data_IF_940875859452
#
_entry.id   IF_940875859452
#
_cell.length_a   1.000
_cell.length_b   1.000
_cell.length_c   1.000
_cell.angle_alpha   90.00
_cell.angle_beta   90.00
_cell.angle_gamma   90.00
#
_symmetry.space_group_name_H-M   'P 1'
#
loop_
_entity.id
_entity.type
_entity.pdbx_description
1 polymer ?
#
# COMPACT_ATOMS: atom_id res chain seq x y z
N UNK A 1 -12.44 20.57 -9.38
CA UNK A 1 -13.39 21.41 -8.20
C UNK A 1 -14.41 20.63 -7.99
N UNK A 2 -15.05 20.08 -7.09
CA UNK A 2 -16.86 19.85 -7.29
C UNK A 2 -17.63 20.96 -7.05
N UNK A 3 -18.67 21.39 -7.96
CA UNK A 3 -19.47 22.13 -7.62
C UNK A 3 -20.18 22.81 -6.68
N UNK A 4 -20.03 23.01 -5.89
CA UNK A 4 -20.89 23.44 -4.93
C UNK A 4 -20.40 22.48 -2.75
N UNK A 5 -19.10 22.42 -3.53
CA UNK A 5 -18.18 22.07 -2.50
C UNK A 5 -18.17 22.76 -1.13
N UNK A 6 -18.15 23.99 -1.10
CA UNK A 6 -17.84 24.50 -0.36
C UNK A 6 -18.97 26.11 -0.54
N UNK A 7 -19.87 25.82 0.84
CA UNK A 7 -20.94 26.82 1.23
C UNK A 7 -20.89 27.90 2.44
N UNK A 8 -21.01 28.96 2.12
CA UNK A 8 -21.01 29.68 3.75
C UNK A 8 -22.69 30.48 3.66
N UNK A 9 -23.32 30.06 4.61
CA UNK A 9 -24.51 30.55 4.83
C UNK A 9 -25.15 30.37 3.27
N UNK A 10 -25.23 28.90 2.61
CA UNK A 10 -25.82 28.94 1.39
C UNK A 10 -25.41 28.97 0.28
N UNK A 11 -24.43 30.23 0.60
CA UNK A 11 -23.71 30.66 -0.99
C UNK A 11 -22.35 30.07 -1.03
N UNK A 12 -22.05 30.12 -2.27
CA UNK A 12 -20.70 29.47 -2.65
C UNK A 12 -19.53 29.92 -2.91
N UNK A 13 -18.67 29.47 -1.94
CA UNK A 13 -17.34 29.90 -1.61
C UNK A 13 -16.32 29.50 -2.05
N UNK A 14 -15.37 29.70 -2.25
CA UNK A 14 -13.95 29.52 -2.11
C UNK A 14 -13.36 29.32 -1.20
N UNK A 15 -12.02 28.32 -0.90
CA UNK A 15 -11.31 28.06 0.18
C UNK A 15 -10.18 29.59 0.44
N UNK A 16 -10.38 30.40 -0.39
CA UNK A 16 -9.37 31.75 -0.03
C UNK A 16 -10.57 32.55 0.52
N UNK A 17 -11.87 32.55 0.45
CA UNK A 17 -12.83 33.59 0.59
C UNK A 17 -13.09 33.77 2.05
N UNK A 18 -12.88 34.71 2.50
CA UNK A 18 -12.76 34.73 4.17
C UNK A 18 -14.40 34.96 4.82
N UNK A 19 -13.91 34.18 5.87
CA UNK A 19 -15.17 33.86 6.77
C UNK A 19 -15.53 34.52 8.01
N UNK A 20 -16.55 34.67 8.57
CA UNK A 20 -16.58 35.48 10.03
C UNK A 20 -17.48 34.28 11.05
N UNK A 21 -16.68 34.98 12.19
CA UNK A 21 -17.36 34.34 13.43
C UNK A 21 -19.29 33.79 13.42
N UNK A 22 -19.68 32.87 13.68
CA UNK A 22 -20.82 32.64 13.54
C UNK A 22 -21.61 32.13 11.82
N UNK A 23 -20.55 32.19 10.93
CA UNK A 23 -20.45 31.70 9.65
C UNK A 23 -21.29 30.27 9.88
N UNK A 24 -22.33 29.96 8.53
CA UNK A 24 -22.95 28.52 8.77
C UNK A 24 -21.73 27.94 7.29
N UNK A 25 -20.93 26.83 7.77
CA UNK A 25 -20.18 26.35 6.69
C UNK A 25 -20.46 25.11 6.61
N UNK A 26 -20.77 24.52 5.27
CA UNK A 26 -21.33 23.96 4.54
C UNK A 26 -20.13 23.39 3.57
N UNK A 27 -19.77 21.77 3.76
CA UNK A 27 -19.32 21.05 3.00
C UNK A 27 -19.45 19.93 2.53
N UNK A 28 -19.93 19.94 1.14
CA UNK A 28 -20.68 18.98 0.63
C UNK A 28 -19.25 17.87 0.04
N UNK A 29 -18.98 16.92 0.57
CA UNK A 29 -18.80 15.83 -0.13
C UNK A 29 -19.17 14.96 -1.38
N UNK A 30 -19.13 15.43 -2.97
CA UNK A 30 -19.82 14.26 -3.70
C UNK A 30 -18.80 13.54 -4.03
N UNK A 31 -19.01 12.34 -3.07
CA UNK A 31 -17.99 10.85 -3.31
C UNK A 31 -18.44 10.72 -4.87
N UNK A 32 -17.54 10.39 -5.93
CA UNK A 32 -17.93 9.67 -6.88
C UNK A 32 -18.19 7.97 -6.87
N UNK A 33 -18.81 7.18 -7.27
CA UNK A 33 -18.78 5.92 -7.18
C UNK A 33 -17.46 5.50 -7.80
N UNK A 34 -17.10 4.57 -7.49
CA UNK A 34 -15.83 3.58 -8.11
C UNK A 34 -16.86 2.87 -9.25
N UNK A 35 -15.70 3.66 -10.51
CA UNK A 35 -15.45 2.32 -12.23
C UNK A 35 -15.39 1.38 -12.06
N UNK A 36 -14.83 0.44 -10.52
CA UNK A 36 -14.31 -0.77 -10.83
C UNK A 36 -15.55 -2.09 -10.21
N UNK A 37 -15.36 -2.56 -11.53
CA UNK A 37 -16.33 -3.84 -11.71
C UNK A 37 -16.13 -4.67 -10.47
N UNK A 38 -17.17 -5.52 -9.56
CA UNK A 38 -17.59 -5.82 -8.07
C UNK A 38 -17.13 -7.19 -8.38
N UNK A 39 -16.26 -7.99 -7.55
CA UNK A 39 -15.75 -9.19 -7.57
C UNK A 39 -16.43 -9.71 -6.65
N UNK A 40 -16.99 -11.08 -6.63
CA UNK A 40 -17.41 -12.25 -5.45
C UNK A 40 -16.09 -12.38 -4.78
N UNK A 41 -15.19 -12.34 -5.09
CA UNK A 41 -14.09 -12.86 -4.65
C UNK A 41 -14.08 -12.79 -2.40
N UNK A 42 -14.66 -13.99 -1.79
CA UNK A 42 -14.08 -13.25 -0.24
C UNK A 42 -12.51 -13.14 0.13
N UNK A 43 -12.67 -12.06 0.88
CA UNK A 43 -11.54 -11.82 1.56
C UNK A 43 -11.99 -11.54 2.98
N UNK A 44 -11.02 -11.85 3.65
CA UNK A 44 -11.28 -11.41 4.83
C UNK A 44 -11.30 -10.41 5.92
N UNK A 45 -12.58 -10.03 6.67
CA UNK A 45 -12.39 -8.66 7.68
C UNK A 45 -12.00 -8.99 8.51
N UNK A 46 -10.93 -7.95 8.70
CA UNK A 46 -10.51 -8.01 10.25
C UNK A 46 -11.13 -7.00 11.27
N UNK A 47 -11.51 -5.65 10.26
CA UNK A 47 -12.35 -4.77 11.38
C UNK A 47 -13.13 -3.91 10.36
N UNK A 48 -13.96 -3.00 10.80
CA UNK A 48 -14.77 -2.45 9.77
C UNK A 48 -15.05 -0.88 10.95
N UNK A 49 -15.34 0.07 10.48
CA UNK A 49 -15.97 1.61 11.09
C UNK A 49 -16.32 1.97 9.88
N UNK A 50 -17.11 3.76 10.42
CA UNK A 50 -18.02 4.28 9.54
C UNK A 50 -16.56 4.77 8.60
N UNK A 51 -15.76 4.80 8.90
CA UNK A 51 -13.84 5.50 8.64
C UNK A 51 -13.77 4.85 7.58
N UNK A 52 -13.04 3.45 8.01
CA UNK A 52 -12.02 2.81 7.09
C UNK A 52 -12.70 1.13 7.09
N UNK A 53 -12.40 0.39 6.46
CA UNK A 53 -12.45 -1.14 6.57
C UNK A 53 -10.85 -1.95 6.70
N UNK A 54 -10.63 -2.87 7.19
CA UNK A 54 -9.26 -3.82 7.25
C UNK A 54 -9.52 -5.16 6.81
N UNK A 55 -8.83 -5.49 5.52
CA UNK A 55 -8.84 -6.26 4.60
C UNK A 55 -7.42 -7.27 5.43
N UNK A 56 -7.66 -9.01 5.39
CA UNK A 56 -6.10 -9.54 5.31
C UNK A 56 -6.17 -9.97 4.08
N UNK A 57 -5.37 -9.07 3.32
CA UNK A 57 -5.40 -9.76 1.70
C UNK A 57 -4.59 -10.87 1.52
N UNK A 58 -4.96 -12.00 0.68
CA UNK A 58 -4.26 -13.28 0.58
C UNK A 58 -3.28 -13.04 -0.41
N UNK A 59 -1.97 -13.30 -0.57
CA UNK A 59 -0.81 -13.60 -1.73
C UNK A 59 -1.48 -13.88 -3.04
N UNK A 60 -0.76 -13.27 -4.00
CA UNK A 60 -1.67 -13.65 -5.30
C UNK A 60 -2.31 -12.56 -5.72
N UNK A 61 -3.38 -11.98 -4.74
CA UNK A 61 -4.32 -10.67 -5.63
C UNK A 61 -3.58 -8.91 -5.19
N UNK A 62 -3.92 -8.59 -6.50
CA UNK A 62 -3.29 -7.35 -6.26
C UNK A 62 -4.34 -6.35 -5.72
N UNK A 63 -3.71 -5.13 -5.22
CA UNK A 63 -4.02 -4.59 -4.61
C UNK A 63 -5.66 -3.45 -5.35
N UNK A 64 -4.61 -2.93 -7.06
CA UNK A 64 -5.80 -2.47 -7.88
C UNK A 64 -5.64 -2.93 -8.73
N UNK A 65 -6.23 -2.96 -9.50
CA UNK A 65 -6.11 -3.71 -10.92
C UNK A 65 -5.50 -3.01 -11.96
N UNK A 66 -4.36 -3.93 -12.54
CA UNK A 66 -3.45 -3.79 -13.46
C UNK A 66 -3.42 -4.77 -14.50
N UNK A 67 -2.79 -4.56 -15.57
CA UNK A 67 -2.28 -5.51 -16.92
C UNK A 67 -2.81 -7.19 -16.20
N UNK A 68 -2.88 -7.70 -16.96
CA UNK A 68 -3.62 -8.73 -16.71
C UNK A 68 -4.62 -9.27 -15.24
N UNK A 69 -4.94 -8.21 -14.38
CA UNK A 69 -6.04 -8.20 -13.55
C UNK A 69 -6.42 -7.39 -13.50
N UNK A 70 -8.18 -7.67 -13.91
CA UNK A 70 -9.13 -5.98 -14.07
C UNK A 70 -10.49 -6.56 -13.36
N UNK A 71 -10.42 -8.04 -12.64
CA UNK A 71 -11.66 -8.30 -11.59
C UNK A 71 -11.86 -8.79 -10.55
N UNK A 72 -10.44 -9.58 -10.08
CA UNK A 72 -9.81 -10.30 -8.78
C UNK A 72 -9.37 -9.77 -8.42
N UNK A 73 -8.84 -7.77 -8.08
CA UNK A 73 -8.00 -7.31 -7.27
C UNK A 73 -9.20 -6.39 -5.98
N UNK A 74 -8.35 -6.89 -4.85
CA UNK A 74 -8.70 -5.82 -3.50
C UNK A 74 -9.82 -4.85 -3.86
N UNK A 75 -9.35 -3.89 -4.98
CA UNK A 75 -10.26 -3.18 -4.94
C UNK A 75 -12.18 -3.42 -5.77
N UNK A 76 -11.50 -4.46 -6.64
CA UNK A 76 -13.41 -5.24 -6.77
C UNK A 76 -13.86 -5.77 -6.23
N UNK A 77 -13.16 -6.44 -5.09
CA UNK A 77 -13.87 -6.74 -3.74
C UNK A 77 -14.63 -5.78 -2.81
N UNK A 78 -13.70 -4.77 -2.93
CA UNK A 78 -14.30 -3.56 -2.07
C UNK A 78 -15.45 -2.85 -2.51
N UNK A 79 -15.32 -2.54 -4.31
CA UNK A 79 -16.46 -2.22 -4.80
C UNK A 79 -17.65 -2.85 -4.90
N UNK A 80 -17.89 -4.19 -4.92
CA UNK A 80 -18.86 -5.33 -4.35
C UNK A 80 -19.37 -5.11 -3.14
N UNK A 81 -18.59 -4.62 -2.09
CA UNK A 81 -18.87 -4.05 -0.73
C UNK A 81 -19.57 -3.38 -0.27
N UNK A 82 -19.02 -1.76 -1.02
CA UNK A 82 -19.46 -0.83 -1.02
C UNK A 82 -19.71 -0.26 -2.66
N UNK A 83 -20.35 -0.48 -3.19
CA UNK A 83 -20.33 -0.14 -4.73
C UNK A 83 -20.63 1.61 -4.64
N UNK A 84 -21.18 2.40 -3.57
CA UNK A 84 -21.39 3.87 -3.93
C UNK A 84 -20.09 4.35 -3.23
N UNK A 85 -18.98 4.06 -2.58
CA UNK A 85 -17.98 4.49 -2.55
C UNK A 85 -16.55 4.25 -3.95
N UNK A 86 -15.62 5.61 -3.60
CA UNK A 86 -14.68 5.48 -4.28
C UNK A 86 -13.37 4.20 -3.64
N UNK A 87 -12.80 3.57 -4.03
CA UNK A 87 -11.70 2.60 -3.46
C UNK A 87 -10.44 3.20 -3.15
N UNK A 88 -10.01 3.58 -2.11
CA UNK A 88 -8.72 4.62 -1.55
C UNK A 88 -8.16 3.90 -0.38
N UNK A 89 -7.45 2.85 -1.24
CA UNK A 89 -6.23 2.40 -0.07
C UNK A 89 -5.29 3.29 0.71
N UNK A 90 -5.35 3.01 2.20
CA UNK A 90 -4.25 4.21 2.48
C UNK A 90 -2.78 3.89 1.95
N UNK A 91 -2.47 2.44 1.86
CA UNK A 91 -0.78 2.25 1.24
C UNK A 91 -1.64 0.87 0.92
N UNK A 92 -0.84 0.14 -0.31
CA UNK A 92 -0.51 -1.06 -1.11
C UNK A 92 0.61 -1.92 -0.90
N UNK A 93 0.48 -3.04 -1.27
CA UNK A 93 1.21 -4.54 -0.81
C UNK A 93 1.18 -4.85 -2.29
N UNK A 94 2.26 -5.69 -2.24
CA UNK A 94 2.81 -5.81 -3.79
C UNK A 94 1.55 -7.12 -4.00
N UNK A 95 1.04 -8.08 -5.21
CA UNK A 95 0.37 -9.06 -5.27
C UNK A 95 0.28 -10.56 -4.41
N UNK A 96 1.96 -10.71 -4.64
CA UNK A 96 3.20 -12.08 -3.98
C UNK A 96 2.70 -11.42 -2.47
N UNK A 97 2.30 -10.43 -2.04
CA UNK A 97 2.57 -10.24 0.08
C UNK A 97 0.96 -10.03 -0.23
N UNK A 98 0.94 -11.24 0.98
CA UNK A 98 -0.44 -11.12 1.87
C UNK A 98 0.20 -10.15 3.11
N UNK A 99 -1.57 -9.64 3.74
CA UNK A 99 -1.48 -9.68 4.73
C UNK A 99 -2.50 -7.86 4.83
N UNK A 100 -2.22 -6.80 6.09
CA UNK A 100 -3.17 -6.23 6.36
C UNK A 100 -3.61 -4.80 5.35
N UNK A 101 -4.46 -4.76 4.69
CA UNK A 101 -5.25 -3.79 4.12
C UNK A 101 -5.90 -3.23 4.51
N UNK A 102 -5.50 -1.54 4.20
CA UNK A 102 -6.78 -0.59 5.24
C UNK A 102 -6.91 0.45 4.18
N UNK A 103 -8.24 0.33 3.58
CA UNK A 103 -9.04 1.07 3.10
C UNK A 103 -9.85 1.67 3.60
N UNK A 104 -9.82 3.34 3.39
CA UNK A 104 -10.90 4.44 4.04
C UNK A 104 -11.90 4.12 2.96
N UNK A 105 -13.22 5.00 3.74
CA UNK A 105 -14.41 4.92 3.00
C UNK A 105 -14.61 6.40 2.53
N UNK A 106 -13.96 7.64 3.44
CA UNK A 106 -13.61 8.87 2.82
C UNK A 106 -12.10 9.04 2.51
N UNK A 107 -12.20 10.57 1.28
CA UNK A 107 -11.38 11.51 0.98
C UNK A 107 -10.75 11.57 2.63
N UNK A 108 -11.31 12.49 3.73
CA UNK A 108 -10.93 12.87 5.00
C UNK A 108 -10.29 12.02 5.76
N UNK A 109 -11.22 10.67 6.01
CA UNK A 109 -10.58 9.80 6.31
C UNK A 109 -8.73 8.88 6.04
N UNK A 110 -8.83 9.33 4.74
CA UNK A 110 -7.56 8.84 3.48
C UNK A 110 -6.49 9.45 3.95
N UNK A 111 -6.53 10.94 4.14
CA UNK A 111 -6.07 11.98 4.34
C UNK A 111 -5.11 11.46 6.09
N UNK A 112 -6.17 11.35 6.86
CA UNK A 112 -5.31 10.91 8.32
C UNK A 112 -4.98 9.89 8.35
N UNK A 113 -5.42 9.01 7.71
CA UNK A 113 -4.42 7.93 7.93
C UNK A 113 -3.05 7.08 6.69
N UNK A 114 -2.81 8.21 6.25
CA UNK A 114 -1.95 8.06 5.02
C UNK A 114 -0.48 8.30 5.65
N UNK A 115 -0.64 9.47 6.62
CA UNK A 115 0.24 10.11 8.09
C UNK A 115 0.67 9.02 8.95
N UNK A 116 -0.18 8.57 9.40
CA UNK A 116 -0.61 8.06 11.05
C UNK A 116 -0.07 6.36 11.21
N UNK A 117 -0.25 5.65 9.82
CA UNK A 117 0.04 4.19 9.77
C UNK A 117 1.27 3.96 10.17
N UNK A 118 1.46 3.05 11.56
CA UNK A 118 3.15 2.89 11.27
C UNK A 118 2.96 1.22 10.36
N UNK A 119 3.85 -0.06 9.86
CA UNK A 119 3.43 -0.58 9.48
C UNK A 119 4.75 -1.96 9.70
N UNK A 120 4.63 -2.92 9.85
CA UNK A 120 6.10 -4.12 9.87
C UNK A 120 5.59 -5.16 9.22
N UNK A 121 6.66 -5.69 8.74
CA UNK A 121 6.22 -6.50 7.82
C UNK A 121 7.68 -8.02 8.74
N UNK A 122 6.82 -8.96 7.61
CA UNK A 122 7.71 -10.11 8.13
C UNK A 122 8.29 -10.47 6.59
N UNK A 123 9.22 -11.49 6.59
CA UNK A 123 10.04 -11.77 5.44
C UNK A 123 10.38 -12.99 6.10
N UNK A 124 10.82 -14.20 5.42
CA UNK A 124 11.49 -15.32 5.65
C UNK A 124 12.47 -15.12 4.43
N UNK A 125 13.92 -15.13 4.31
CA UNK A 125 14.99 -14.71 3.67
C UNK A 125 16.20 -15.87 3.61
N UNK A 126 16.63 -16.33 2.42
CA UNK A 126 17.72 -17.11 2.48
C UNK A 126 18.79 -16.89 2.82
N UNK A 127 19.18 -17.99 3.29
CA UNK A 127 20.51 -17.55 4.34
C UNK A 127 20.60 -17.45 5.62
N UNK A 128 21.86 -17.30 6.58
CA UNK A 128 21.77 -16.96 7.88
C UNK A 128 22.43 -15.45 7.99
N UNK A 129 20.99 -14.88 8.36
CA UNK A 129 21.16 -13.47 8.77
C UNK A 129 21.43 -12.93 9.79
N UNK A 130 22.20 -12.81 11.18
CA UNK A 130 22.74 -12.88 12.44
C UNK A 130 22.30 -11.48 12.76
N UNK A 131 22.35 -10.22 12.17
CA UNK A 131 22.68 -9.10 12.28
C UNK A 131 21.64 -8.23 11.67
N UNK A 132 20.88 -7.36 12.89
CA UNK A 132 19.97 -6.15 12.12
C UNK A 132 21.18 -5.19 11.40
N UNK A 133 20.12 -4.29 10.76
CA UNK A 133 20.62 -3.33 10.25
C UNK A 133 19.57 -2.14 9.12
N UNK A 134 20.35 -1.19 8.37
CA UNK A 134 19.75 -0.24 8.18
C UNK A 134 19.88 -0.48 6.11
N UNK A 135 19.08 -0.99 5.24
CA UNK A 135 19.48 -0.65 3.95
C UNK A 135 18.88 0.43 3.50
N UNK A 136 19.76 1.76 3.31
CA UNK A 136 19.84 2.82 2.87
C UNK A 136 20.30 2.99 1.28
N UNK A 137 19.53 2.80 0.45
CA UNK A 137 19.86 2.37 -1.20
C UNK A 137 18.91 2.58 -2.52
N UNK A 138 19.00 3.53 -3.15
CA UNK A 138 17.88 4.21 -4.34
C UNK A 138 17.50 3.03 -4.88
N UNK A 139 16.23 2.97 -5.33
CA UNK A 139 15.64 1.86 -5.81
C UNK A 139 15.10 2.51 -7.41
N UNK A 140 15.44 1.86 -8.57
CA UNK A 140 14.82 2.70 -9.70
C UNK A 140 14.12 1.12 -10.86
N UNK A 141 14.32 1.37 -11.87
CA UNK A 141 13.38 0.50 -12.91
C UNK A 141 15.08 -0.54 -13.47
N UNK A 142 14.96 -1.94 -13.17
CA UNK A 142 15.65 -2.15 -13.73
C UNK A 142 15.76 -2.50 -15.59
N UNK A 143 16.85 -2.33 -16.52
CA UNK A 143 17.35 -1.63 -17.36
C UNK A 143 16.87 -2.87 -18.29
N UNK A 144 15.80 -2.57 -19.38
CA UNK A 144 14.91 -3.71 -19.88
C UNK A 144 13.56 -4.77 -19.56
N UNK A 145 13.66 -4.05 -17.86
CA UNK A 145 12.64 -4.84 -17.22
C UNK A 145 11.37 -3.96 -17.10
N UNK A 146 10.08 -3.81 -17.37
CA UNK A 146 8.43 -3.41 -16.89
C UNK A 146 8.47 -4.25 -15.37
N UNK A 147 8.70 -5.07 -14.85
CA UNK A 147 8.47 -5.31 -13.83
C UNK A 147 9.65 -5.25 -12.58
N UNK A 148 10.79 -5.87 -13.57
CA UNK A 148 11.98 -5.93 -11.74
C UNK A 148 12.36 -4.22 -11.45
N UNK A 149 13.09 -4.21 -10.71
CA UNK A 149 13.50 -2.85 -9.85
C UNK A 149 15.11 -3.26 -9.35
N UNK A 150 15.93 -2.46 -9.10
CA UNK A 150 17.38 -2.91 -8.57
C UNK A 150 17.46 -1.50 -7.63
N UNK A 151 18.30 -1.97 -7.08
CA UNK A 151 19.45 -0.89 -6.24
C UNK A 151 19.93 -0.30 -7.58
N UNK A 152 19.87 1.68 -7.95
CA UNK A 152 20.70 2.44 -8.84
C UNK A 152 20.94 3.63 -8.23
N UNK A 153 21.69 4.31 -8.74
CA UNK A 153 21.90 5.75 -8.07
C UNK A 153 20.96 6.89 -8.46
N UNK A 154 20.29 6.77 -9.51
CA UNK A 154 19.36 7.64 -10.52
C UNK A 154 17.95 6.76 -9.85
N UNK A 155 18.01 5.71 -8.70
CA UNK A 155 16.57 5.32 -8.53
C UNK A 155 15.75 6.49 -7.09
N UNK A 156 15.04 6.20 -7.03
CA UNK A 156 14.36 7.41 -5.61
C UNK A 156 14.77 6.71 -4.54
N UNK A 157 15.22 7.32 -3.73
CA UNK A 157 15.57 7.42 -2.41
C UNK A 157 14.66 6.23 -1.66
N UNK A 158 15.18 5.19 -1.27
CA UNK A 158 14.26 4.00 -0.44
C UNK A 158 15.49 3.51 1.05
N UNK A 159 14.58 3.67 1.89
CA UNK A 159 15.36 3.03 3.53
C UNK A 159 14.22 2.31 3.98
N UNK A 160 15.39 0.93 4.10
CA UNK A 160 14.27 -0.79 5.15
C UNK A 160 15.49 -0.81 6.12
N UNK A 161 14.81 -0.81 7.35
CA UNK A 161 15.35 -1.24 8.65
C UNK A 161 15.19 -2.85 8.99
N UNK A 162 15.94 -3.61 8.93
CA UNK A 162 15.73 -5.12 9.37
C UNK A 162 16.17 -5.80 10.78
N UNK A 163 15.82 -6.52 11.48
CA UNK A 163 15.87 -7.47 12.60
C UNK A 163 15.88 -8.17 12.63
N UNK A 164 16.64 -9.67 12.92
CA UNK A 164 16.26 -10.97 12.49
C UNK A 164 15.67 -11.30 13.60
N UNK A 165 14.75 -12.42 13.40
CA UNK A 165 13.96 -12.46 14.67
C UNK A 165 14.48 -14.16 14.85
N UNK A 166 14.67 -15.12 13.78
CA UNK A 166 14.79 -16.28 14.22
C UNK A 166 15.49 -16.94 12.46
N UNK A 167 16.66 -17.88 13.31
CA UNK A 167 17.30 -18.48 11.89
C UNK A 167 17.60 -20.04 12.18
N UNK A 168 17.41 -20.59 11.31
CA UNK A 168 17.90 -22.33 11.33
C UNK A 168 18.81 -22.44 10.31
N UNK A 169 19.36 -21.79 10.28
CA UNK A 169 21.25 -21.90 9.09
C UNK A 169 20.67 -21.76 8.25
N UNK A 170 19.84 -21.98 7.58
CA UNK A 170 19.28 -22.13 6.02
C UNK A 170 18.36 -20.86 5.30
N UNK A 171 17.70 -20.38 6.38
CA UNK A 171 16.47 -19.31 6.21
C UNK A 171 16.56 -18.40 7.66
N UNK A 172 16.38 -17.46 7.65
CA UNK A 172 16.36 -16.00 8.47
C UNK A 172 15.09 -15.50 8.19
N UNK A 173 14.21 -15.44 9.39
CA UNK A 173 12.85 -14.64 9.50
C UNK A 173 13.36 -13.30 9.77
N UNK A 174 12.79 -12.61 9.66
CA UNK A 174 13.02 -11.02 9.63
C UNK A 174 11.95 -10.04 10.13
N UNK A 175 11.65 -9.19 11.02
CA UNK A 175 11.22 -8.40 11.13
C UNK A 175 11.98 -6.76 9.99
N UNK A 176 10.57 -6.45 10.05
CA UNK A 176 11.07 -4.82 8.55
C UNK A 176 10.57 -3.67 8.69
N UNK A 177 10.76 -2.55 8.96
CA UNK A 177 10.14 -1.62 9.12
C UNK A 177 10.47 -0.56 7.55
N UNK A 178 9.54 0.54 7.22
CA UNK A 178 10.25 0.97 5.92
C UNK A 178 9.62 2.20 6.72
N UNK A 179 10.76 3.51 5.84
CA UNK A 179 10.60 4.64 5.74
C UNK A 179 9.98 5.16 4.39
N UNK A 180 10.40 4.86 3.50
CA UNK A 180 10.16 5.11 2.51
C UNK A 180 9.40 3.30 1.70
N UNK A 181 8.20 3.81 1.15
CA UNK A 181 7.27 2.38 0.26
C UNK A 181 7.18 2.78 -1.40
N UNK A 182 8.76 2.01 -1.75
CA UNK A 182 9.12 1.77 -3.25
C UNK A 182 8.62 0.20 -3.64
N UNK A 183 7.98 0.16 -5.12
CA UNK A 183 7.39 -1.36 -5.60
C UNK A 183 8.67 -2.17 -5.22
N UNK A 184 8.62 -3.47 -4.77
CA UNK A 184 9.26 -4.47 -4.47
C UNK A 184 10.36 -3.98 -3.56
N UNK A 185 9.98 -3.03 -2.87
CA UNK A 185 11.64 -2.54 -1.86
C UNK A 185 12.09 -3.52 -1.20
N UNK A 186 11.28 -4.37 -0.21
CA UNK A 186 11.96 -4.94 0.89
C UNK A 186 12.27 -6.05 0.35
N UNK A 187 12.18 -7.01 -1.20
CA UNK A 187 12.23 -7.63 -1.99
C UNK A 187 13.95 -7.28 -2.68
N UNK A 188 13.98 -6.19 -3.25
CA UNK A 188 14.91 -5.51 -4.11
C UNK A 188 16.10 -5.65 -2.68
N UNK A 189 15.86 -4.66 -1.63
CA UNK A 189 17.00 -4.23 -0.72
C UNK A 189 17.62 -5.88 0.19
N UNK A 190 17.18 -6.85 0.45
CA UNK A 190 16.83 -8.05 0.78
C UNK A 190 18.12 -8.68 -0.51
N UNK A 191 17.93 -9.15 -1.84
CA UNK A 191 18.43 -9.57 -2.85
C UNK A 191 19.43 -8.65 -2.99
N UNK A 192 19.78 -7.65 -3.09
CA UNK A 192 21.28 -6.41 -2.98
C UNK A 192 21.83 -6.84 -1.85
N UNK A 193 21.82 -7.16 -0.75
CA UNK A 193 22.33 -7.51 0.50
C UNK A 193 22.71 -8.71 0.70
N UNK A 194 22.28 -9.35 -0.84
CA UNK A 194 22.53 -11.28 -0.71
C UNK A 194 21.84 -12.15 -0.23
N UNK A 195 20.80 -11.84 0.33
CA UNK A 195 19.74 -12.19 1.17
C UNK A 195 18.64 -12.40 0.76
N UNK A 196 18.22 -12.69 -0.56
CA UNK A 196 17.04 -12.35 -1.40
C UNK A 196 15.32 -13.25 -0.13
N UNK A 197 14.44 -12.94 -0.68
CA UNK A 197 13.65 -13.61 -0.21
C UNK A 197 13.17 -15.03 -0.44
N UNK A 198 12.76 -15.80 0.63
CA UNK A 198 12.50 -17.28 -0.06
C UNK A 198 11.23 -17.53 -0.74
N UNK A 199 11.60 -17.77 -1.85
CA UNK A 199 10.72 -18.25 -3.10
C UNK A 199 10.21 -17.00 -3.93
N UNK A 200 11.12 -16.12 -3.72
CA UNK A 200 10.94 -14.72 -4.61
C UNK A 200 11.50 -15.18 -6.13
N UNK A 201 10.29 -15.66 -7.06
CA UNK A 201 10.46 -15.80 -8.41
C UNK A 201 11.15 -14.53 -9.18
N UNK A 202 11.35 -13.75 -8.53
CA UNK A 202 11.87 -11.84 -9.29
C UNK A 202 13.18 -11.85 -8.80
N UNK A 203 13.20 -11.87 -8.08
CA UNK A 203 14.55 -11.34 -7.26
C UNK A 203 15.96 -13.02 -6.02
N UNK A 204 14.71 -13.77 -6.15
CA UNK A 204 15.79 -14.99 -6.02
C UNK A 204 16.75 -15.67 -6.09
N UNK A 205 17.73 -16.04 -5.94
CA UNK A 205 18.48 -16.73 -6.60
C UNK A 205 18.00 -18.21 -7.42
N UNK A 206 17.78 -18.10 -8.75
CA UNK A 206 17.63 -19.23 -9.60
C UNK A 206 18.47 -20.64 -8.93
N UNK A 207 18.18 -21.19 -7.87
CA UNK A 207 18.21 -22.41 -7.44
C UNK A 207 17.04 -23.36 -7.47
N UNK A 208 17.34 -24.19 -8.90
CA UNK A 208 16.77 -25.33 -8.97
C UNK A 208 15.56 -25.77 -8.37
#
# INVERSE_FOLDING_TARGET
RLPNGICCNGRQIRTIDMVQFGDEIVLTDCEVPSTLAPSAAAVPVLGETDSYIVYNKPAGMPVHPSQGHHGDTLGNVFAAQFPQLPFRPVYRLDSDTSGICLIAKSAYAAGQLQGSTRKTYLALVCGELSTGGTVDAPIGRAEGSVLCRCVRPEGKPAVTHYTPLRSDGTYTLLSLRLETGRTHQIRVHMAYLGYPLAGDRLYGTSSE
#
